data_IF_201686568341
#
_entry.id   IF_201686568341
#
_cell.length_a   1.000
_cell.length_b   1.000
_cell.length_c   1.000
_cell.angle_alpha   90.00
_cell.angle_beta   90.00
_cell.angle_gamma   90.00
#
_symmetry.space_group_name_H-M   'P 1'
#
loop_
_entity.id
_entity.type
_entity.pdbx_description
1 polymer ?
#
# COMPACT_ATOMS: atom_id res chain seq x y z
N UNK A 1 24.57 33.81 -13.79
CA UNK A 1 23.48 33.89 -12.65
C UNK A 1 21.79 32.78 -12.64
N UNK A 2 22.39 31.90 -11.54
CA UNK A 2 21.73 31.49 -10.51
C UNK A 2 20.81 30.11 -11.35
N UNK A 3 21.39 28.96 -10.84
CA UNK A 3 20.26 27.58 -11.22
C UNK A 3 19.53 27.74 -9.31
N UNK A 4 18.75 27.36 -9.71
CA UNK A 4 17.65 26.86 -8.80
C UNK A 4 17.43 25.28 -8.43
N UNK A 5 17.93 24.59 -7.39
CA UNK A 5 18.00 23.57 -7.26
C UNK A 5 17.20 23.20 -5.91
N UNK A 6 16.35 21.99 -6.71
CA UNK A 6 15.28 21.60 -6.18
C UNK A 6 15.72 20.92 -4.74
N UNK A 7 15.47 21.01 -3.46
CA UNK A 7 15.28 20.09 -2.50
C UNK A 7 14.15 19.44 -1.95
N UNK A 8 14.56 17.91 -2.24
CA UNK A 8 13.51 16.95 -1.03
C UNK A 8 12.96 17.63 0.07
N UNK A 9 12.12 17.13 0.50
CA UNK A 9 11.68 17.51 2.38
C UNK A 9 12.22 16.29 2.94
N UNK A 10 13.01 16.31 3.52
CA UNK A 10 13.70 15.04 4.68
C UNK A 10 13.00 15.51 6.27
N UNK A 11 12.75 14.45 6.24
CA UNK A 11 11.47 14.12 7.42
C UNK A 11 12.81 13.89 8.83
N UNK A 12 13.16 14.24 9.47
CA UNK A 12 14.40 14.24 10.67
C UNK A 12 13.17 13.59 11.68
N UNK A 13 13.48 12.38 12.54
CA UNK A 13 13.07 11.96 13.51
C UNK A 13 12.97 12.71 14.77
N UNK A 14 12.50 12.97 15.92
CA UNK A 14 12.80 13.16 17.22
C UNK A 14 12.17 12.88 17.94
N UNK A 15 13.02 11.77 19.40
CA UNK A 15 12.66 10.89 20.27
C UNK A 15 12.23 11.88 21.00
N UNK A 16 11.40 11.72 22.07
CA UNK A 16 11.16 12.30 23.31
C UNK A 16 11.11 11.19 24.57
N UNK A 17 11.91 11.24 25.60
CA UNK A 17 11.69 10.30 26.97
C UNK A 17 10.75 10.80 27.92
N UNK A 18 10.81 9.83 28.35
CA UNK A 18 9.71 10.24 29.75
C UNK A 18 9.72 11.44 30.60
N UNK A 19 8.39 11.80 31.31
CA UNK A 19 8.01 12.43 32.88
C UNK A 19 6.98 12.38 32.85
N UNK A 20 6.64 11.64 34.43
CA UNK A 20 5.29 11.54 34.84
C UNK A 20 4.56 12.61 34.96
N UNK A 21 3.59 12.55 35.44
CA UNK A 21 2.65 13.46 35.99
C UNK A 21 1.15 12.93 36.17
N UNK A 22 0.48 12.29 36.95
CA UNK A 22 -0.49 11.97 37.81
C UNK A 22 -1.61 12.91 37.82
N UNK A 23 -2.77 12.67 37.70
CA UNK A 23 -3.74 13.65 38.29
C UNK A 23 -5.56 13.07 37.37
N UNK A 24 -5.81 12.35 37.88
CA UNK A 24 -7.50 11.81 37.96
C UNK A 24 -8.45 13.08 37.07
N UNK A 25 -8.95 12.16 36.19
CA UNK A 25 -10.24 12.61 35.37
C UNK A 25 -11.51 11.28 35.22
N UNK A 26 -12.39 11.05 35.92
CA UNK A 26 -13.39 9.60 35.63
C UNK A 26 -13.86 10.46 34.32
N UNK A 27 -13.47 9.60 33.11
CA UNK A 27 -13.94 9.08 31.61
C UNK A 27 -14.80 8.10 31.72
N UNK A 28 -15.80 8.34 31.41
CA UNK A 28 -16.53 7.19 30.58
C UNK A 28 -16.36 6.00 30.16
N UNK A 29 -15.77 4.96 30.27
CA UNK A 29 -15.21 4.21 29.16
C UNK A 29 -16.00 3.81 27.75
N UNK A 30 -16.69 4.27 26.99
CA UNK A 30 -17.00 3.99 25.84
C UNK A 30 -16.22 2.56 25.43
N UNK A 31 -16.83 1.53 25.82
CA UNK A 31 -16.26 0.20 25.14
C UNK A 31 -16.16 0.40 23.85
N UNK A 32 -14.51 0.88 23.62
CA UNK A 32 -14.47 -0.23 21.92
C UNK A 32 -14.50 -1.66 21.46
N UNK A 33 -15.95 -1.95 20.79
CA UNK A 33 -16.03 -3.28 20.82
C UNK A 33 -14.70 -3.77 19.87
N UNK A 34 -13.74 -4.58 20.62
CA UNK A 34 -12.72 -5.30 19.60
C UNK A 34 -13.26 -6.37 19.17
N UNK A 35 -13.47 -5.54 17.94
CA UNK A 35 -13.29 -6.34 16.65
C UNK A 35 -12.34 -7.22 16.48
N UNK A 36 -12.73 -8.68 16.24
CA UNK A 36 -11.35 -9.62 15.96
C UNK A 36 -10.52 -9.43 14.53
N UNK A 37 -9.13 -8.36 15.02
CA UNK A 37 -8.85 -7.60 13.91
C UNK A 37 -8.75 -9.33 12.73
N UNK A 38 -9.29 -9.25 11.52
CA UNK A 38 -9.21 -10.10 10.31
C UNK A 38 -8.01 -10.16 9.69
N UNK A 39 -7.45 -11.41 9.58
CA UNK A 39 -5.99 -11.44 9.18
C UNK A 39 -5.81 -12.11 7.67
N UNK A 40 -5.67 -11.81 6.91
CA UNK A 40 -5.68 -12.29 5.41
C UNK A 40 -4.69 -12.60 4.73
N UNK A 41 -4.60 -13.84 4.07
CA UNK A 41 -3.34 -14.41 3.34
C UNK A 41 -3.77 -14.64 2.06
N UNK A 42 -2.60 -14.02 1.66
CA UNK A 42 -2.31 -14.02 0.25
C UNK A 42 -3.00 -15.10 -0.71
N UNK A 43 -4.06 -14.61 -1.37
CA UNK A 43 -4.60 -16.58 -2.24
C UNK A 43 -3.02 -16.88 -3.31
N UNK A 44 -2.80 -18.15 -3.96
CA UNK A 44 -2.06 -18.90 -3.83
C UNK A 44 -1.32 -18.03 -5.77
N UNK A 45 -0.42 -17.39 -5.57
CA UNK A 45 0.34 -16.61 -6.97
C UNK A 45 0.27 -18.18 -7.82
N UNK A 46 -0.58 -18.56 -9.29
CA UNK A 46 -0.12 -19.06 -10.43
C UNK A 46 -0.17 -18.32 -11.72
N UNK A 47 1.17 -17.50 -11.68
CA UNK A 47 1.43 -16.43 -12.42
C UNK A 47 1.15 -16.91 -13.92
N UNK A 48 2.07 -18.06 -14.55
CA UNK A 48 2.10 -18.95 -15.57
C UNK A 48 0.95 -19.57 -16.18
N UNK A 49 -0.62 -19.49 -15.50
CA UNK A 49 -1.48 -19.71 -16.35
C UNK A 49 -2.06 -18.82 -16.72
N UNK A 50 -2.04 -17.31 -16.79
CA UNK A 50 -2.66 -16.05 -16.95
C UNK A 50 -1.62 -16.05 -18.44
N UNK A 51 -2.27 -15.52 -19.62
CA UNK A 51 -1.53 -15.05 -20.73
C UNK A 51 -0.97 -13.42 -20.66
N UNK A 52 0.43 -13.71 -21.03
CA UNK A 52 0.42 -12.06 -21.27
C UNK A 52 0.37 -11.32 -21.46
N UNK A 53 -0.27 -10.32 -20.76
CA UNK A 53 -0.60 -8.55 -21.31
C UNK A 53 0.44 -7.65 -21.00
N UNK A 54 -0.44 -6.40 -21.90
CA UNK A 54 0.28 -5.15 -21.85
C UNK A 54 -0.13 -4.28 -21.43
N UNK A 55 0.61 -3.49 -20.72
CA UNK A 55 -0.26 -2.00 -20.44
C UNK A 55 -1.22 -1.72 -21.28
N UNK A 56 -0.84 -1.55 -22.69
CA UNK A 56 -1.79 -0.94 -23.13
C UNK A 56 -2.75 -1.75 -23.78
N UNK A 57 -2.93 -3.21 -23.89
CA UNK A 57 -3.97 -4.10 -24.07
C UNK A 57 -5.02 -3.58 -22.74
N UNK A 58 -4.46 -3.58 -21.84
CA UNK A 58 -5.30 -3.14 -20.11
C UNK A 58 -6.17 -1.79 -20.64
N UNK A 59 -5.52 -0.77 -20.73
CA UNK A 59 -5.69 0.78 -20.76
C UNK A 59 -7.26 0.32 -22.06
N UNK A 60 -7.09 -0.41 -23.05
CA UNK A 60 -7.68 -0.42 -24.17
C UNK A 60 -9.27 -1.01 -23.72
N UNK A 61 -9.02 -1.29 -22.23
CA UNK A 61 -10.42 -1.91 -21.90
C UNK A 61 -10.95 -0.78 -21.04
N UNK A 62 -10.52 0.37 -20.72
CA UNK A 62 -11.33 1.20 -20.14
C UNK A 62 -11.41 1.23 -19.06
N UNK A 63 -12.88 1.45 -18.41
CA UNK A 63 -13.18 0.70 -17.01
C UNK A 63 -13.52 -0.28 -16.94
N UNK A 64 -13.82 -1.34 -17.80
CA UNK A 64 -13.52 -2.57 -17.55
C UNK A 64 -12.51 -3.85 -17.10
N UNK A 65 -11.48 -3.18 -16.82
CA UNK A 65 -10.64 -3.75 -16.29
C UNK A 65 -10.90 -4.52 -15.00
N UNK A 66 -10.88 -6.17 -14.53
CA UNK A 66 -11.07 -6.91 -14.08
C UNK A 66 -9.67 -7.75 -13.59
N UNK A 67 -10.07 -8.39 -12.19
CA UNK A 67 -8.27 -8.78 -11.44
C UNK A 67 -8.05 -9.85 -12.12
N UNK A 68 -8.77 -10.29 -13.15
CA UNK A 68 -8.16 -11.70 -13.80
C UNK A 68 -7.25 -10.49 -15.38
N UNK A 69 -7.45 -9.24 -15.60
CA UNK A 69 -6.93 -8.78 -16.72
C UNK A 69 -5.41 -8.75 -16.18
N UNK A 70 -5.22 -8.19 -14.64
CA UNK A 70 -3.71 -7.45 -14.09
C UNK A 70 -2.71 -8.76 -13.57
N UNK A 71 -3.40 -10.02 -13.48
CA UNK A 71 -2.96 -11.28 -13.18
C UNK A 71 -1.56 -11.36 -14.57
N UNK A 72 -1.75 -11.34 -15.81
CA UNK A 72 -1.31 -11.26 -16.95
C UNK A 72 -0.15 -10.43 -16.78
N UNK A 73 0.10 -9.12 -16.45
CA UNK A 73 1.00 -8.30 -16.17
C UNK A 73 2.75 -8.68 -15.92
N UNK A 74 3.65 -8.26 -17.05
CA UNK A 74 4.68 -8.45 -16.71
C UNK A 74 5.76 -7.62 -16.07
N UNK A 75 5.34 -6.22 -16.29
CA UNK A 75 6.10 -5.02 -15.84
C UNK A 75 5.21 -4.37 -15.11
N UNK A 76 6.16 -3.39 -14.45
CA UNK A 76 5.50 -2.17 -13.73
C UNK A 76 4.63 -1.44 -14.69
N UNK A 77 3.06 -0.94 -14.77
CA UNK A 77 2.53 0.11 -15.97
C UNK A 77 3.32 1.37 -15.74
N UNK A 78 3.25 2.12 -16.84
CA UNK A 78 3.66 3.63 -16.52
C UNK A 78 2.95 4.33 -16.24
N UNK A 79 1.54 4.15 -16.32
CA UNK A 79 0.86 5.32 -15.71
C UNK A 79 -0.36 5.05 -14.84
N UNK A 80 -1.02 5.26 -14.39
CA UNK A 80 -2.31 4.79 -13.38
C UNK A 80 -3.88 4.22 -14.60
N UNK A 81 -4.33 3.00 -14.15
CA UNK A 81 -5.17 1.95 -15.27
C UNK A 81 -6.70 2.85 -14.72
N UNK A 82 -6.95 3.62 -13.78
CA UNK A 82 -8.03 4.16 -13.68
C UNK A 82 -7.58 5.78 -12.58
N UNK A 83 -8.64 6.26 -12.88
CA UNK A 83 -8.76 7.63 -12.16
C UNK A 83 -9.35 7.68 -10.92
N UNK A 84 -9.09 9.42 -10.29
CA UNK A 84 -9.95 8.99 -8.77
C UNK A 84 -10.96 9.04 -8.69
N UNK A 85 -11.79 9.63 -9.66
CA UNK A 85 -12.97 9.71 -9.69
C UNK A 85 -13.96 8.36 -9.85
N UNK A 86 -13.05 7.19 -10.42
CA UNK A 86 -13.81 5.89 -10.83
C UNK A 86 -13.60 4.98 -8.85
N UNK A 87 -12.90 6.03 -7.68
CA UNK A 87 -13.09 5.02 -6.49
C UNK A 87 -14.91 5.84 -5.74
N UNK A 88 -15.55 5.47 -6.80
CA UNK A 88 -16.62 5.76 -6.22
C UNK A 88 -17.88 5.42 -4.57
N UNK A 89 -16.76 4.73 -4.19
CA UNK A 89 -17.01 3.95 -3.29
C UNK A 89 -16.43 4.41 -1.73
N UNK A 90 -15.18 5.68 -2.00
CA UNK A 90 -14.87 6.70 -0.93
C UNK A 90 -14.05 6.12 -0.53
N UNK A 91 -13.44 5.08 -0.66
CA UNK A 91 -12.65 4.40 0.08
C UNK A 91 -11.24 4.86 0.39
N UNK A 92 -10.66 5.66 1.38
CA UNK A 92 -9.91 6.38 2.00
C UNK A 92 -8.76 5.76 3.16
N UNK A 93 -7.42 5.40 2.27
CA UNK A 93 -6.56 4.70 3.67
C UNK A 93 -6.30 5.63 4.44
N UNK A 94 -6.50 5.26 5.68
CA UNK A 94 -5.69 6.27 6.78
C UNK A 94 -4.73 6.23 7.28
N UNK A 95 -4.27 4.95 7.73
CA UNK A 95 -2.96 4.13 8.36
C UNK A 95 -2.78 2.94 7.57
N UNK A 96 -1.39 2.69 7.86
CA UNK A 96 -0.88 1.72 6.86
C UNK A 96 0.79 1.41 8.09
N UNK A 97 0.47 0.16 8.49
CA UNK A 97 1.30 -0.06 9.53
C UNK A 97 1.78 -1.84 8.74
N UNK A 98 3.53 -1.74 9.02
CA UNK A 98 4.22 -2.96 8.26
C UNK A 98 4.99 -3.38 10.09
N UNK A 99 5.14 -4.77 10.34
CA UNK A 99 5.67 -5.34 11.23
C UNK A 99 6.02 -6.52 10.53
N UNK A 100 7.44 -7.02 11.21
CA UNK A 100 7.81 -8.66 11.14
C UNK A 100 6.92 -9.16 11.90
N UNK A 101 6.43 -10.24 12.06
CA UNK A 101 5.72 -11.42 12.55
C UNK A 101 6.48 -12.06 13.45
N UNK A 102 7.71 -12.51 12.94
CA UNK A 102 8.88 -13.12 13.90
C UNK A 102 8.99 -12.38 14.97
N UNK A 103 9.51 -11.14 14.73
CA UNK A 103 9.96 -10.37 16.44
C UNK A 103 9.16 -9.37 16.81
N UNK A 104 7.81 -9.10 15.70
CA UNK A 104 7.16 -8.00 16.59
C UNK A 104 7.17 -6.62 15.83
N UNK A 105 8.53 -6.33 15.37
CA UNK A 105 9.08 -5.38 14.82
C UNK A 105 8.25 -4.36 14.00
N UNK A 106 7.91 -3.21 14.43
CA UNK A 106 7.34 -1.91 13.19
C UNK A 106 8.54 -1.41 12.78
N UNK A 107 8.43 -2.29 11.27
CA UNK A 107 9.16 -2.41 10.10
C UNK A 107 8.85 -0.65 9.29
N UNK A 108 7.40 0.04 8.81
CA UNK A 108 7.27 1.02 9.13
C UNK A 108 5.58 1.41 9.04
N UNK A 109 5.12 2.67 9.61
CA UNK A 109 4.10 3.38 9.89
C UNK A 109 3.99 4.58 9.14
N UNK A 110 2.68 4.72 8.53
CA UNK A 110 2.18 5.98 8.45
C UNK A 110 0.79 6.03 8.82
N UNK A 111 0.14 7.83 9.04
CA UNK A 111 -1.36 7.50 9.09
C UNK A 111 -1.51 8.98 8.09
N UNK A 112 -2.65 9.03 7.94
CA UNK A 112 -3.01 10.59 7.62
C UNK A 112 -3.57 11.69 8.77
N UNK A 113 -3.34 12.71 8.92
CA UNK A 113 -3.62 13.84 9.76
C UNK A 113 -4.97 13.54 10.05
N UNK A 114 -5.14 14.08 11.37
CA UNK A 114 -7.01 14.03 11.92
C UNK A 114 -7.54 15.31 11.02
N UNK A 115 -7.15 16.08 10.30
CA UNK A 115 -7.41 17.18 9.60
C UNK A 115 -7.70 17.45 8.50
N UNK A 116 -7.47 16.22 7.54
CA UNK A 116 -7.08 16.36 5.88
C UNK A 116 -8.76 16.38 5.25
N UNK A 117 -9.74 17.30 6.04
CA UNK A 117 -11.18 16.99 5.36
C UNK A 117 -11.56 18.51 4.95
N UNK A 118 -10.66 19.28 4.25
CA UNK A 118 -11.09 20.53 3.53
C UNK A 118 -11.60 20.03 1.94
N UNK A 119 -12.63 20.18 2.27
CA UNK A 119 -13.52 20.51 1.20
C UNK A 119 -13.14 21.62 0.14
N UNK A 120 -12.63 22.38 1.14
CA UNK A 120 -12.31 24.12 0.53
C UNK A 120 -10.71 24.31 0.20
N UNK A 121 -10.23 24.03 -0.84
CA UNK A 121 -8.85 24.60 -1.63
C UNK A 121 -8.98 23.65 -2.52
N UNK A 122 -9.73 24.00 -3.94
CA UNK A 122 -9.67 23.68 -5.40
C UNK A 122 -8.83 24.45 -6.01
N UNK A 123 -7.30 24.76 -5.83
CA UNK A 123 -6.55 25.01 -6.45
C UNK A 123 -5.19 24.25 -6.53
N UNK A 124 -4.70 23.37 -7.43
CA UNK A 124 -3.80 22.82 -7.78
C UNK A 124 -2.90 21.81 -7.02
N UNK A 125 -3.97 21.09 -5.98
CA UNK A 125 -3.03 19.52 -5.73
C UNK A 125 -2.91 18.42 -6.58
N UNK A 126 -2.06 18.00 -6.93
CA UNK A 126 -1.81 17.01 -7.69
C UNK A 126 -2.39 15.88 -7.58
N UNK A 127 -3.38 15.64 -8.46
CA UNK A 127 -4.63 14.66 -8.79
C UNK A 127 -4.22 12.67 -8.52
N UNK A 128 -2.26 12.97 -8.55
CA UNK A 128 -1.71 11.67 -7.96
C UNK A 128 -1.67 11.76 -6.39
N UNK A 129 -1.35 12.89 -5.74
CA UNK A 129 -1.22 13.18 -4.46
C UNK A 129 -1.58 12.02 -3.07
N UNK A 130 -0.89 10.99 -2.90
CA UNK A 130 -1.33 10.02 -2.05
C UNK A 130 -1.70 8.73 -2.85
N UNK A 131 -1.69 8.58 -3.91
CA UNK A 131 -1.42 7.49 -5.11
C UNK A 131 -0.01 6.34 -5.33
N UNK A 132 0.93 7.08 -4.69
CA UNK A 132 2.57 6.75 -4.76
C UNK A 132 2.87 6.94 -3.17
N UNK A 133 3.56 6.08 -3.14
CA UNK A 133 4.51 5.85 -1.60
C UNK A 133 5.95 5.40 -2.32
N UNK A 134 7.00 6.12 -1.85
CA UNK A 134 8.39 5.75 -1.35
C UNK A 134 8.93 5.33 0.23
N UNK A 135 9.37 3.92 -0.89
CA UNK A 135 9.71 3.11 0.76
C UNK A 135 11.43 3.40 0.77
N UNK A 136 11.28 3.28 2.30
CA UNK A 136 13.33 3.03 2.57
C UNK A 136 13.26 2.53 3.66
N UNK A 137 13.88 0.68 3.30
CA UNK A 137 13.86 -0.22 3.88
C UNK A 137 15.71 -0.27 4.16
N UNK A 138 15.80 -0.99 4.69
CA UNK A 138 16.91 -1.82 5.54
C UNK A 138 17.76 -3.02 4.70
N UNK A 139 18.70 -3.95 4.16
CA UNK A 139 18.66 -4.95 3.51
C UNK A 139 18.14 -5.80 4.16
N UNK A 140 18.16 -5.75 6.19
CA UNK A 140 17.33 -7.27 6.24
C UNK A 140 16.15 -7.58 6.28
N UNK A 141 15.27 -6.62 5.62
CA UNK A 141 13.66 -6.31 4.91
C UNK A 141 14.09 -7.23 4.11
N UNK A 142 14.65 -7.29 2.96
CA UNK A 142 14.57 -8.87 2.20
C UNK A 142 14.79 -10.14 2.65
N UNK A 143 14.98 -10.02 3.43
CA UNK A 143 15.20 -11.58 4.40
C UNK A 143 14.18 -11.68 5.42
N UNK A 144 13.34 -11.23 5.51
CA UNK A 144 11.88 -11.32 6.24
C UNK A 144 11.79 -12.44 5.64
N UNK A 145 10.90 -12.97 6.30
CA UNK A 145 9.84 -14.75 5.53
C UNK A 145 8.44 -14.15 5.47
N UNK A 146 8.05 -13.31 6.83
CA UNK A 146 6.56 -13.10 6.94
C UNK A 146 6.67 -11.24 7.29
N UNK A 147 5.84 -10.90 7.21
CA UNK A 147 5.36 -9.68 7.36
C UNK A 147 3.62 -9.25 7.86
N UNK A 148 2.78 -8.48 8.94
CA UNK A 148 1.91 -8.16 8.79
C UNK A 148 1.47 -6.92 8.25
N UNK A 149 0.93 -6.62 7.35
CA UNK A 149 0.55 -4.99 7.10
C UNK A 149 -0.91 -5.03 7.62
N UNK A 150 -1.07 -3.85 8.84
CA UNK A 150 -2.21 -3.40 9.31
C UNK A 150 -2.86 -2.38 8.44
N UNK A 151 -4.12 -2.35 7.76
CA UNK A 151 -4.46 -1.29 7.13
C UNK A 151 -5.55 -0.80 7.79
N UNK A 152 -6.10 0.66 8.09
CA UNK A 152 -6.79 1.75 8.12
C UNK A 152 -7.73 2.02 7.18
N UNK A 153 -8.75 2.03 6.90
CA UNK A 153 -9.55 2.77 5.87
C UNK A 153 -10.81 3.36 6.36
N UNK A 154 -11.76 4.40 5.48
CA UNK A 154 -12.77 4.39 5.57
C UNK A 154 -13.56 3.99 4.23
N UNK A 155 -14.99 4.01 4.08
CA UNK A 155 -15.59 3.67 3.37
C UNK A 155 -16.86 4.21 2.89
N UNK A 156 -17.39 4.56 1.90
CA UNK A 156 -18.86 5.37 1.86
C UNK A 156 -20.16 5.00 2.33
N UNK A 157 -21.07 5.61 1.62
CA UNK A 157 -22.23 4.42 2.25
C UNK A 157 -22.87 3.88 1.48
N UNK A 158 -22.27 3.43 -0.05
CA UNK A 158 -22.54 2.04 -0.84
C UNK A 158 -21.68 1.24 -0.34
N UNK A 159 -22.67 -0.09 -0.19
CA UNK A 159 -21.83 -1.72 -0.09
C UNK A 159 -20.85 -1.60 -0.76
N UNK A 160 -19.93 -2.48 -0.28
CA UNK A 160 -18.56 -3.21 -1.59
C UNK A 160 -18.99 -4.50 -1.21
N UNK A 161 -18.97 -5.19 -2.54
CA UNK A 161 -19.09 -6.38 -2.50
C UNK A 161 -17.89 -7.05 -3.55
N UNK A 162 -17.07 -8.19 -2.78
CA UNK A 162 -15.85 -8.60 -3.40
C UNK A 162 -14.54 -7.77 -2.98
N UNK A 163 -14.36 -6.69 -2.13
CA UNK A 163 -13.75 -5.49 -1.91
C UNK A 163 -12.21 -6.55 -2.05
N UNK A 164 -11.46 -6.41 -3.36
CA UNK A 164 -10.08 -7.14 -3.59
C UNK A 164 -9.20 -6.83 -3.80
N UNK A 165 -8.05 -6.93 -3.43
CA UNK A 165 -6.44 -6.05 -3.72
C UNK A 165 -5.62 -7.21 -4.46
N UNK A 166 -5.06 -6.97 -6.22
CA UNK A 166 -3.88 -7.51 -6.38
C UNK A 166 -2.73 -6.57 -6.43
N UNK A 167 -1.70 -6.94 -5.45
CA UNK A 167 -0.60 -6.22 -5.72
C UNK A 167 0.69 -6.82 -6.15
N UNK A 168 1.26 -6.20 -6.79
CA UNK A 168 2.86 -6.85 -7.86
C UNK A 168 3.74 -6.54 -7.86
N UNK A 169 5.02 -6.73 -7.26
CA UNK A 169 6.37 -6.47 -7.15
C UNK A 169 6.87 -7.00 -8.19
N UNK A 170 7.85 -6.14 -8.82
CA UNK A 170 9.11 -6.00 -9.83
C UNK A 170 10.20 -5.53 -9.57
N UNK A 171 11.20 -5.67 -10.18
CA UNK A 171 12.33 -5.69 -10.26
C UNK A 171 12.87 -5.47 -11.26
N UNK A 172 13.58 -4.43 -11.81
CA UNK A 172 14.26 -4.17 -13.05
C UNK A 172 13.13 -4.87 -13.86
N UNK A 173 11.84 -4.98 -14.60
CA UNK A 173 11.15 -5.25 -15.00
C UNK A 173 10.50 -7.25 -15.16
N UNK A 174 11.10 -7.73 -14.04
CA UNK A 174 10.62 -9.43 -13.53
C UNK A 174 9.84 -9.26 -12.42
N UNK A 175 8.83 -9.74 -12.64
CA UNK A 175 7.59 -10.37 -11.65
C UNK A 175 8.77 -11.04 -10.41
N UNK A 176 8.69 -10.18 -9.52
CA UNK A 176 9.20 -10.52 -7.86
C UNK A 176 8.29 -11.53 -7.19
N UNK A 177 6.83 -10.98 -7.04
CA UNK A 177 5.73 -11.72 -6.09
C UNK A 177 4.42 -10.78 -6.50
N UNK A 178 3.62 -12.28 -6.58
CA UNK A 178 2.02 -10.91 -6.49
C UNK A 178 1.23 -12.15 -5.66
N UNK A 179 0.86 -11.00 -4.60
CA UNK A 179 -0.09 -10.76 -4.02
C UNK A 179 -1.35 -10.68 -3.97
N UNK A 180 -2.45 -11.27 -3.53
CA UNK A 180 -4.29 -11.70 -3.61
C UNK A 180 -4.69 -11.76 -2.33
N UNK A 181 -5.01 -10.10 -2.15
CA UNK A 181 -6.14 -10.67 -0.87
C UNK A 181 -7.46 -10.08 -0.86
N UNK A 182 -8.23 -10.95 -0.35
CA UNK A 182 -9.41 -10.43 -0.08
C UNK A 182 -9.95 -9.55 1.00
N UNK A 183 -10.35 -8.29 1.11
CA UNK A 183 -10.52 -8.30 2.36
C UNK A 183 -12.11 -8.22 3.04
N UNK A 184 -12.86 -9.40 2.54
CA UNK A 184 -14.45 -9.72 2.64
C UNK A 184 -14.93 -8.29 2.99
N UNK A 185 -16.24 -8.54 3.89
CA UNK A 185 -17.38 -7.71 4.14
C UNK A 185 -16.62 -6.36 4.94
N UNK A 186 -16.66 -5.08 4.22
CA UNK A 186 -16.72 -3.63 4.92
C UNK A 186 -17.94 -3.33 5.24
N UNK A 187 -17.96 -2.96 6.44
CA UNK A 187 -19.12 -2.10 6.78
C UNK A 187 -19.24 -0.92 6.37
N UNK A 188 -20.31 -0.40 5.49
CA UNK A 188 -20.68 0.85 5.29
C UNK A 188 -20.94 2.10 5.94
N UNK A 189 -19.83 3.42 5.60
CA UNK A 189 -20.10 4.66 6.52
C UNK A 189 -19.62 4.42 8.28
N UNK A 190 -17.79 3.71 8.30
CA UNK A 190 -17.21 3.24 9.15
C UNK A 190 -15.96 3.43 8.48
N UNK A 191 -15.23 3.10 9.74
CA UNK A 191 -13.66 2.71 9.73
C UNK A 191 -13.44 1.59 9.89
N UNK A 192 -12.70 0.64 8.88
CA UNK A 192 -12.39 -0.77 8.98
C UNK A 192 -11.35 -0.85 8.82
N UNK A 193 -10.73 -2.14 9.38
CA UNK A 193 -9.46 -2.59 9.81
C UNK A 193 -8.88 -3.90 9.47
N UNK A 194 -8.17 -3.90 8.20
CA UNK A 194 -7.52 -5.51 8.31
C UNK A 194 -6.22 -6.05 8.33
N UNK A 195 -5.77 -7.19 8.47
CA UNK A 195 -4.05 -6.73 8.61
C UNK A 195 -4.13 -8.12 7.43
N UNK A 196 -3.23 -8.20 6.01
CA UNK A 196 -2.56 -8.69 5.38
C UNK A 196 -1.33 -9.49 5.21
N UNK A 197 -1.37 -10.29 5.12
CA UNK A 197 -0.04 -11.46 5.51
C UNK A 197 0.58 -11.63 4.41
N UNK A 198 1.83 -11.02 4.31
CA UNK A 198 2.61 -11.43 3.03
C UNK A 198 3.85 -12.37 3.69
N UNK A 199 3.60 -13.65 2.60
CA UNK A 199 4.57 -14.34 2.83
C UNK A 199 5.72 -14.34 2.24
N UNK A 200 6.76 -13.83 2.26
CA UNK A 200 7.91 -13.22 1.40
C UNK A 200 8.30 -14.39 0.14
N UNK A 201 8.97 -14.34 -0.94
CA UNK A 201 9.94 -15.13 -1.73
C UNK A 201 11.02 -15.33 -0.81
N UNK A 202 11.84 -16.41 -1.19
CA UNK A 202 13.23 -16.31 -1.00
C UNK A 202 13.98 -16.28 -1.87
N UNK A 203 14.72 -15.04 -1.79
CA UNK A 203 15.26 -14.57 -3.10
C UNK A 203 16.67 -14.96 -2.57
N UNK A 204 17.33 -15.36 -4.16
CA UNK A 204 18.92 -15.66 -4.63
C UNK A 204 19.96 -14.45 -3.31
N UNK A 205 20.80 -14.49 -3.15
CA UNK A 205 21.50 -13.53 -2.74
C UNK A 205 22.07 -11.98 -3.55
N UNK A 206 22.57 -12.83 -5.03
CA UNK A 206 22.85 -11.92 -5.94
C UNK A 206 21.46 -11.00 -5.61
N UNK A 207 20.75 -11.50 -6.07
CA UNK A 207 19.50 -10.60 -6.51
C UNK A 207 19.54 -9.59 -5.30
N UNK A 208 19.08 -10.22 -3.75
CA UNK A 208 19.50 -9.46 -2.73
C UNK A 208 20.35 -8.05 -2.38
N UNK A 209 21.51 -8.55 -2.98
CA UNK A 209 22.34 -7.53 -3.47
C UNK A 209 22.42 -6.63 -4.94
N UNK A 210 21.66 -7.04 -6.12
CA UNK A 210 21.15 -5.90 -6.99
C UNK A 210 20.19 -5.29 -6.52
N UNK A 211 19.21 -5.63 -5.58
CA UNK A 211 17.91 -4.79 -5.18
C UNK A 211 18.67 -4.01 -3.92
N UNK A 212 19.42 -3.95 -3.50
CA UNK A 212 20.10 -3.07 -2.20
C UNK A 212 21.04 -2.10 -3.17
N UNK A 213 21.84 -2.39 -3.91
CA UNK A 213 22.66 -1.49 -4.94
C UNK A 213 21.90 -0.21 -6.03
N UNK A 214 20.52 -0.57 -6.32
CA UNK A 214 19.72 -0.50 -7.25
C UNK A 214 18.23 0.04 -6.61
N UNK A 215 18.39 1.05 -6.00
CA UNK A 215 17.59 1.77 -5.26
C UNK A 215 16.39 2.42 -5.93
N UNK A 216 14.86 1.79 -5.68
CA UNK A 216 13.58 2.59 -6.63
C UNK A 216 13.48 1.95 -8.08
N UNK A 217 14.50 0.95 -8.49
CA UNK A 217 13.93 -0.45 -9.00
C UNK A 217 13.09 -1.23 -9.11
N UNK A 218 13.64 -1.47 -7.73
CA UNK A 218 11.86 -2.06 -7.32
C UNK A 218 10.62 -1.23 -6.98
N UNK A 219 9.77 -1.82 -7.81
CA UNK A 219 8.24 -0.79 -8.04
C UNK A 219 7.36 -2.00 -7.91
N UNK A 220 6.18 -1.64 -7.27
CA UNK A 220 4.58 -2.10 -7.27
C UNK A 220 4.05 -1.19 -7.88
N UNK A 221 3.00 -1.96 -8.55
CA UNK A 221 1.23 -2.14 -8.60
C UNK A 221 0.39 -2.55 -7.81
N UNK A 222 -0.41 -1.58 -6.81
CA UNK A 222 -1.45 -1.93 -6.39
C UNK A 222 -2.97 -1.91 -6.47
N UNK A 223 -3.87 -2.95 -7.02
CA UNK A 223 -4.95 -2.54 -7.77
C UNK A 223 -6.01 -3.42 -7.03
N UNK A 224 -7.03 -2.14 -6.84
CA UNK A 224 -8.47 -2.78 -5.76
C UNK A 224 -9.52 -2.65 -7.04
N UNK A 225 -10.27 -3.60 -5.98
CA UNK A 225 -11.32 -3.88 -6.99
C UNK A 225 -12.55 -4.31 -6.26
N UNK A 226 -13.99 -3.50 -7.04
CA UNK A 226 -14.90 -3.89 -6.07
C UNK A 226 -15.87 -4.42 -7.38
N UNK A 227 -16.67 -5.31 -7.36
CA UNK A 227 -17.46 -6.29 -8.02
C UNK A 227 -16.90 -6.51 -9.12
N UNK A 228 -15.52 -6.97 -9.07
CA UNK A 228 -14.57 -7.00 -10.32
C UNK A 228 -14.19 -5.83 -10.98
N UNK A 229 -14.78 -4.68 -10.45
CA UNK A 229 -13.64 -3.34 -11.50
C UNK A 229 -12.70 -2.59 -10.65
N UNK A 230 -12.14 -2.25 -11.43
CA UNK A 230 -10.94 -1.52 -10.68
C UNK A 230 -11.18 -0.49 -10.59
N UNK A 231 -11.19 -0.23 -9.35
CA UNK A 231 -11.81 1.57 -8.74
C UNK A 231 -10.34 2.51 -8.10
N UNK A 232 -9.50 1.91 -7.77
CA UNK A 232 -8.02 2.34 -7.43
C UNK A 232 -6.74 1.48 -8.16
N UNK A 233 -6.40 2.75 -8.51
CA UNK A 233 -4.51 1.92 -8.39
C UNK A 233 -3.38 2.97 -7.88
N UNK A 234 -2.69 2.36 -6.84
CA UNK A 234 -1.62 2.90 -6.00
C UNK A 234 -0.34 2.32 -6.73
N UNK A 235 0.78 3.21 -6.53
CA UNK A 235 2.07 2.59 -6.97
C UNK A 235 2.72 2.98 -5.89
N UNK A 236 4.04 1.80 -5.97
CA UNK A 236 5.17 2.57 -5.06
C UNK A 236 6.93 1.75 -5.63
N UNK A 237 7.63 2.80 -4.75
CA UNK A 237 9.10 2.12 -5.31
C UNK A 237 9.91 1.75 -3.76
N UNK A 238 11.01 1.22 -4.08
CA UNK A 238 11.53 0.49 -2.98
C UNK A 238 13.08 0.85 -2.76
N UNK A 239 13.82 1.18 -2.04
CA UNK A 239 15.15 1.59 -1.54
C UNK A 239 15.30 0.42 -0.88
N UNK A 240 16.28 0.00 -0.79
CA UNK A 240 16.67 -1.49 0.43
C UNK A 240 18.20 -1.12 1.35
N UNK A 241 18.64 0.31 0.45
CA UNK A 241 19.82 0.60 1.02
C UNK A 241 20.07 1.26 2.83
N UNK A 242 19.29 1.33 3.32
CA UNK A 242 19.49 1.99 4.56
C UNK A 242 19.20 3.30 4.60
N UNK A 243 18.87 4.05 3.58
CA UNK A 243 18.85 5.50 3.04
C UNK A 243 20.00 6.03 3.31
N UNK A 244 21.50 5.25 3.23
CA UNK A 244 22.74 5.41 2.25
C UNK A 244 22.76 6.01 0.76
N UNK A 245 23.35 7.62 0.90
CA UNK A 245 23.31 7.94 -0.11
C UNK A 245 24.53 7.72 -1.40
#
# INVERSE_FOLDING_TARGET
MNGFRNKPTETVFKEHADSAGDSGATHRDRKTSGGMLKKLKSRRSQTDKWPVVTEQELRALGRDISPDHVLGLRAVTEDYLCKPEDNVYNIDFTRFKIRDLETGTVLFEIAKPPHMTSEDDVEDIDTSAGRFVRYQFTPAFLKLQTVGATVEFTVGDQPMNSFRMIERHYFQGRLLKNFDFDFGFCIPNSCNTCEHIYEFPQLPEDLIRQMVEHPYETRSDSFYFVDNKLIMHNKADYAYNGGLR
#
